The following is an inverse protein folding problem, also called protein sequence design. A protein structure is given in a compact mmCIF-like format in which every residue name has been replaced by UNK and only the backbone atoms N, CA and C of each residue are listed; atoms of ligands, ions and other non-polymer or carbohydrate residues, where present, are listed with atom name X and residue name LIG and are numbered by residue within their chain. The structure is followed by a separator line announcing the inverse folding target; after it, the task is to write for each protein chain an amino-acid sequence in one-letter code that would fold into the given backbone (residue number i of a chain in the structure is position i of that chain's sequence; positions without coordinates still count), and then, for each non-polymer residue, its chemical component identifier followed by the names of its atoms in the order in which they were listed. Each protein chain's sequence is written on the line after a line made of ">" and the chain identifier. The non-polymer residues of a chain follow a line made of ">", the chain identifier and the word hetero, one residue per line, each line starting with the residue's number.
data_IF_155665903304
#
_entry.id   IF_155665903304
#
_cell.length_a   1.000
_cell.length_b   1.000
_cell.length_c   1.000
_cell.angle_alpha   90.00
_cell.angle_beta   90.00
_cell.angle_gamma   90.00
#
_symmetry.space_group_name_H-M   'P 1'
#
loop_
_entity.id
_entity.type
_entity.pdbx_description
1 polymer ?
#
# COMPACT_ATOMS: atom_id res chain seq x y z
N UNK A 1 4.95 21.63 9.87
CA UNK A 1 3.68 21.84 9.16
C UNK A 1 3.46 21.71 7.85
N UNK A 2 3.31 20.55 6.96
CA UNK A 2 3.49 20.30 5.69
C UNK A 2 2.17 20.76 5.06
N UNK A 3 2.02 21.94 3.80
CA UNK A 3 0.93 22.30 3.37
C UNK A 3 0.48 21.53 2.52
N UNK A 4 -0.47 20.66 2.67
CA UNK A 4 -1.02 19.76 1.30
C UNK A 4 -1.63 21.14 0.64
N UNK A 5 -0.65 21.00 -0.77
CA UNK A 5 -1.15 21.61 -2.12
C UNK A 5 -2.39 20.46 -2.66
N UNK A 6 -3.80 21.01 -3.00
CA UNK A 6 -5.13 20.13 -3.38
C UNK A 6 -4.94 19.16 -4.37
N UNK A 7 -3.73 18.41 -4.55
CA UNK A 7 -3.67 17.81 -5.56
C UNK A 7 -2.47 16.87 -5.04
N UNK A 8 -2.38 16.43 -4.02
CA UNK A 8 -1.28 15.49 -3.01
C UNK A 8 -2.09 14.55 -2.10
N UNK A 9 -3.56 14.31 -2.00
CA UNK A 9 -4.07 13.89 -1.11
C UNK A 9 -4.50 12.25 -1.82
N UNK A 10 -3.80 11.04 -0.74
CA UNK A 10 -3.97 10.18 -0.81
C UNK A 10 -5.22 9.39 -1.33
N UNK A 11 -5.10 8.65 -2.49
CA UNK A 11 -6.12 8.38 -2.82
C UNK A 11 -6.99 7.30 -1.84
N UNK A 12 -5.75 6.59 -1.30
CA UNK A 12 -6.63 5.75 -0.08
C UNK A 12 -5.44 6.23 1.28
N UNK A 13 -5.84 6.45 2.27
CA UNK A 13 -5.01 6.39 3.41
C UNK A 13 -5.73 5.60 4.52
N UNK A 14 -4.72 4.40 4.73
CA UNK A 14 -5.60 3.66 6.29
C UNK A 14 -4.66 3.45 7.21
N UNK A 15 -4.92 3.20 8.12
CA UNK A 15 -4.14 2.95 9.55
C UNK A 15 -4.86 1.83 10.42
N UNK A 16 -4.20 1.42 10.86
CA UNK A 16 -4.40 -0.10 12.05
C UNK A 16 -3.95 -0.46 12.68
N UNK A 17 -4.24 -1.84 13.27
CA UNK A 17 -3.34 -2.73 14.25
C UNK A 17 -3.62 -3.98 13.47
N UNK A 18 -2.81 -5.00 13.85
CA UNK A 18 -2.53 -6.59 13.25
C UNK A 18 -1.18 -6.86 13.85
N UNK A 19 -1.86 -8.12 14.82
CA UNK A 19 -1.15 -9.00 15.42
C UNK A 19 -0.26 -9.36 14.52
N UNK A 20 0.97 -10.47 14.89
CA UNK A 20 1.44 -11.22 13.59
C UNK A 20 1.09 -11.87 12.62
N UNK A 21 1.50 -12.06 11.84
CA UNK A 21 0.30 -13.21 10.39
C UNK A 21 -1.15 -12.75 10.60
N UNK A 22 -1.40 -11.46 11.21
CA UNK A 22 -2.56 -11.06 10.74
C UNK A 22 -2.52 -10.15 9.18
N UNK A 23 -3.54 -9.89 8.77
CA UNK A 23 -3.85 -9.44 7.76
C UNK A 23 -5.27 -8.29 7.37
N UNK A 24 -5.09 -7.47 6.92
CA UNK A 24 -5.57 -6.06 6.36
C UNK A 24 -5.97 -5.99 4.96
N UNK A 25 -6.96 -5.66 4.47
CA UNK A 25 -7.42 -5.63 2.87
C UNK A 25 -8.47 -4.45 2.58
N UNK A 26 -8.14 -4.06 1.55
CA UNK A 26 -8.66 -2.26 1.32
C UNK A 26 -8.75 -2.74 -0.34
N UNK A 27 -9.91 -2.09 -0.60
CA UNK A 27 -10.07 -1.71 -2.05
C UNK A 27 -9.73 -0.42 -2.61
N UNK A 28 -9.02 -0.19 -4.05
CA UNK A 28 -8.96 0.92 -4.37
C UNK A 28 -9.44 0.83 -6.09
N UNK A 29 -9.64 1.90 -6.51
CA UNK A 29 -10.21 1.65 -7.76
C UNK A 29 -8.95 2.87 -8.84
N UNK A 30 -8.42 2.14 -9.58
CA UNK A 30 -7.27 2.56 -10.23
C UNK A 30 -7.04 3.09 -11.83
N UNK A 31 -6.66 4.30 -12.15
CA UNK A 31 -7.31 4.49 -13.50
C UNK A 31 -5.70 4.26 -14.34
N UNK A 32 -6.55 3.69 -15.80
CA UNK A 32 -5.54 3.39 -16.86
C UNK A 32 -4.73 4.15 -17.07
N UNK A 33 -3.49 3.87 -16.95
CA UNK A 33 -2.15 4.62 -17.66
C UNK A 33 -1.55 5.86 -16.57
N UNK A 34 -2.58 5.68 -15.41
CA UNK A 34 -2.42 6.41 -14.32
C UNK A 34 -1.27 5.35 -13.83
N UNK A 35 0.50 6.41 -13.53
CA UNK A 35 1.58 5.65 -12.38
C UNK A 35 0.97 5.69 -10.88
N UNK A 36 0.60 4.78 -10.32
CA UNK A 36 0.70 4.81 -8.19
C UNK A 36 1.87 4.85 -7.70
N UNK A 37 2.41 5.27 -6.81
CA UNK A 37 2.80 4.79 -5.59
C UNK A 37 2.09 3.68 -4.76
N UNK A 38 2.24 2.60 -4.27
CA UNK A 38 1.64 2.20 -3.40
C UNK A 38 2.73 1.65 -2.02
N UNK A 39 2.23 2.14 -0.89
CA UNK A 39 3.43 2.44 0.21
C UNK A 39 2.77 1.82 1.53
N UNK A 40 3.57 0.66 2.20
CA UNK A 40 3.30 0.71 3.83
C UNK A 40 4.17 1.20 4.97
N UNK A 41 3.70 1.61 6.14
CA UNK A 41 4.63 2.29 7.13
C UNK A 41 4.20 0.93 8.01
N UNK A 42 4.55 0.34 9.00
CA UNK A 42 4.99 -0.09 10.76
C UNK A 42 5.68 0.55 11.27
N UNK A 43 4.87 0.76 13.06
CA UNK A 43 6.14 0.84 13.89
C UNK A 43 7.49 0.15 14.87
N UNK A 44 8.03 0.53 15.85
CA UNK A 44 9.48 -0.10 15.87
C UNK A 44 9.30 -1.32 16.10
N UNK A 45 7.96 -1.83 16.43
CA UNK A 45 7.99 -3.26 17.23
C UNK A 45 7.81 -4.26 15.78
N UNK A 46 7.78 -3.73 14.22
CA UNK A 46 7.59 -4.34 13.19
C UNK A 46 8.74 -4.74 12.18
N UNK A 47 9.48 -5.19 12.02
CA UNK A 47 10.69 -5.73 11.12
C UNK A 47 9.78 -5.98 10.21
N UNK A 48 8.88 -6.43 9.90
CA UNK A 48 8.71 -7.07 8.72
C UNK A 48 6.63 -6.57 8.30
N UNK A 49 6.81 -5.97 7.50
CA UNK A 49 5.11 -5.40 6.64
C UNK A 49 5.15 -6.29 5.15
N UNK A 50 4.28 -6.93 4.87
CA UNK A 50 3.90 -6.89 3.45
C UNK A 50 2.96 -6.45 3.11
N UNK A 51 2.77 -5.42 1.61
CA UNK A 51 2.54 -5.19 0.41
C UNK A 51 2.18 -5.55 -0.66
N UNK A 52 0.69 -5.83 -1.09
CA UNK A 52 0.34 -6.73 -2.00
C UNK A 52 -0.45 -6.23 -3.01
N UNK A 53 -0.37 -6.09 -3.77
CA UNK A 53 -1.16 -5.49 -4.81
C UNK A 53 -2.19 -6.76 -6.00
N UNK A 54 -3.26 -7.01 -5.38
CA UNK A 54 -3.75 -7.71 -6.66
C UNK A 54 -5.07 -7.68 -7.36
N UNK A 55 -5.94 -8.44 -8.09
CA UNK A 55 -7.03 -8.30 -8.41
C UNK A 55 -7.87 -8.41 -7.63
N UNK A 56 -9.60 -8.44 -7.77
CA UNK A 56 -10.28 -8.43 -6.48
C UNK A 56 -10.36 -10.44 -6.91
N UNK A 57 -10.07 -10.77 -7.68
CA UNK A 57 -9.85 -12.31 -7.95
C UNK A 57 -8.92 -13.27 -7.52
N UNK A 58 -8.26 -12.30 -6.61
CA UNK A 58 -6.96 -12.42 -5.53
C UNK A 58 -5.45 -12.86 -6.73
N UNK A 59 -5.55 -12.76 -7.92
CA UNK A 59 -4.29 -12.61 -8.56
C UNK A 59 -3.47 -11.66 -8.29
N UNK A 60 -2.36 -12.10 -7.90
CA UNK A 60 -1.44 -11.19 -7.36
C UNK A 60 -0.47 -10.15 -8.44
N UNK A 61 -0.57 -9.16 -8.75
CA UNK A 61 -0.17 -8.08 -9.69
C UNK A 61 1.45 -7.31 -9.26
N UNK A 62 1.65 -6.70 -7.85
CA UNK A 62 2.67 -6.75 -7.43
C UNK A 62 2.89 -6.91 -6.07
N UNK A 63 4.09 -7.13 -5.61
CA UNK A 63 4.47 -7.54 -4.85
C UNK A 63 6.16 -7.16 -4.20
N UNK A 64 6.60 -6.83 -3.16
CA UNK A 64 7.27 -6.27 -2.70
C UNK A 64 7.95 -7.44 -1.81
N UNK A 65 9.11 -7.71 -2.74
CA UNK A 65 9.70 -8.91 -1.27
C UNK A 65 10.82 -8.76 -0.84
N UNK A 66 11.17 -7.62 -0.65
CA UNK A 66 12.70 -6.85 -0.31
C UNK A 66 12.78 -6.16 0.60
N UNK A 67 11.77 -4.96 0.76
CA UNK A 67 11.52 -4.25 1.86
C UNK A 67 11.24 -4.62 3.36
N UNK A 68 11.79 -3.87 4.30
CA UNK A 68 11.38 -4.62 5.73
C UNK A 68 9.93 -3.79 5.85
N UNK A 69 10.41 -3.34 7.28
CA UNK A 69 8.95 -2.61 7.74
C UNK A 69 8.05 -1.37 6.84
N UNK A 70 9.09 -0.95 5.55
CA UNK A 70 8.79 -0.11 4.62
C UNK A 70 8.51 -0.14 3.21
N UNK A 71 7.43 -1.18 2.64
CA UNK A 71 7.42 -1.44 1.46
C UNK A 71 6.51 -0.42 0.84
N UNK A 72 6.96 -0.46 -0.52
CA UNK A 72 6.38 0.16 -1.53
C UNK A 72 6.42 -0.43 -3.26
N UNK A 73 5.29 -0.53 -3.64
CA UNK A 73 5.26 -0.64 -4.75
C UNK A 73 5.05 0.15 -5.46
N UNK A 74 5.67 -0.06 -7.45
CA UNK A 74 5.16 0.93 -8.23
C UNK A 74 4.09 0.19 -9.46
N UNK A 75 2.65 0.72 -9.38
CA UNK A 75 2.12 0.23 -10.50
C UNK A 75 1.57 1.27 -11.49
N UNK A 76 1.03 0.56 -12.81
CA UNK A 76 0.65 1.64 -13.74
C UNK A 76 -0.32 0.79 -14.51
N UNK A 77 -2.04 1.02 -14.34
CA UNK A 77 -2.76 0.05 -14.36
C UNK A 77 -3.15 0.11 -16.49
N UNK A 78 -3.31 -1.57 -16.63
CA UNK A 78 -3.91 -1.39 -18.24
C UNK A 78 -5.00 -0.87 -18.95
N UNK A 79 -5.91 -0.85 -17.37
CA UNK A 79 -7.59 -1.08 -17.87
C UNK A 79 -8.21 -0.04 -16.31
N UNK A 80 -9.00 0.93 -16.29
CA UNK A 80 -9.14 1.36 -15.00
C UNK A 80 -10.21 0.36 -14.34
N UNK A 81 -9.90 -0.11 -13.16
CA UNK A 81 -10.61 -1.11 -12.43
C UNK A 81 -9.91 -1.18 -10.74
N UNK A 82 -11.02 -1.94 -10.25
CA UNK A 82 -11.53 -1.99 -8.71
C UNK A 82 -9.56 -3.22 -8.74
N UNK A 83 -9.13 -2.48 -7.36
CA UNK A 83 -7.78 -3.36 -6.61
C UNK A 83 -8.24 -3.76 -5.85
N UNK A 84 -7.28 -4.96 -4.99
CA UNK A 84 -7.38 -5.28 -3.74
C UNK A 84 -5.97 -5.03 -3.29
N UNK A 85 -5.52 -3.79 -2.17
CA UNK A 85 -4.20 -3.88 -1.59
C UNK A 85 -4.61 -4.72 -0.29
N UNK A 86 -3.72 -5.52 0.16
CA UNK A 86 -3.36 -6.36 0.90
C UNK A 86 -2.12 -6.03 1.74
N UNK A 87 -2.09 -5.48 3.23
CA UNK A 87 -1.25 -5.69 4.49
C UNK A 87 -0.99 -6.21 5.34
N UNK A 88 0.14 -7.46 5.76
CA UNK A 88 0.18 -8.57 6.35
C UNK A 88 1.03 -8.09 7.31
N UNK A 89 1.27 -8.14 8.39
CA UNK A 89 2.06 -8.04 9.47
C UNK A 89 3.13 -9.67 9.67
N UNK A 90 4.29 -10.00 8.84
CA UNK A 90 4.88 -10.71 9.13
C UNK A 90 5.41 -11.15 10.00
N UNK A 91 6.22 -9.64 10.52
CA UNK A 91 7.08 -10.37 11.59
C UNK A 91 6.65 -8.80 12.48
N UNK A 92 6.43 -9.39 13.67
CA UNK A 92 6.03 -7.89 14.65
C UNK A 92 6.39 -8.40 16.32
N UNK A 93 7.21 -8.05 17.05
CA UNK A 93 7.55 -8.42 18.45
C UNK A 93 6.95 -8.36 19.45
N UNK A 94 6.19 -7.46 19.18
CA UNK A 94 5.06 -7.10 20.32
C UNK A 94 3.79 -6.68 19.80
N UNK A 95 3.00 -7.34 19.94
CA UNK A 95 1.35 -7.54 19.37
C UNK A 95 0.48 -6.65 20.37
N UNK A 96 -0.25 -5.63 19.54
CA UNK A 96 -0.33 -5.81 18.30
C UNK A 96 0.74 -4.57 17.45
N UNK A 97 1.53 -4.80 16.44
CA UNK A 97 2.10 -3.42 15.85
C UNK A 97 0.83 -2.46 15.14
N UNK A 98 1.14 -1.62 14.81
CA UNK A 98 0.92 -0.23 14.31
C UNK A 98 0.77 -0.30 12.79
N UNK A 99 0.29 -0.39 11.72
CA UNK A 99 0.53 0.16 10.37
C UNK A 99 -0.43 1.36 10.12
N UNK A 100 0.20 1.70 8.49
CA UNK A 100 -0.26 2.98 7.75
C UNK A 100 0.32 2.63 6.70
N UNK A 101 -0.77 2.53 5.44
CA UNK A 101 -1.29 2.07 4.16
C UNK A 101 -1.39 3.35 3.40
N UNK A 102 -0.44 3.73 2.33
CA UNK A 102 -1.17 4.89 1.67
C UNK A 102 -0.92 4.49 -0.19
N UNK A 103 -2.00 5.19 -0.65
CA UNK A 103 -1.73 4.63 -2.42
C UNK A 103 -1.79 6.52 -3.01
N UNK A 104 -0.89 7.07 -3.92
CA UNK A 104 -0.74 8.40 -4.60
C UNK A 104 -0.62 8.02 -6.05
N UNK A 105 -1.39 9.44 -6.90
CA UNK A 105 -0.88 9.21 -8.08
C UNK A 105 0.75 9.53 -7.86
N UNK A 106 1.95 9.04 -8.57
CA UNK A 106 3.07 9.34 -8.92
C UNK A 106 2.84 10.33 -9.97
N UNK A 107 2.92 11.82 -9.89
CA UNK A 107 2.97 12.69 -10.69
C UNK A 107 4.35 12.56 -11.56
N UNK A 108 4.69 11.81 -12.71
CA UNK A 108 5.61 11.35 -13.51
C UNK A 108 5.02 10.53 -14.60
N UNK A 109 4.26 10.91 -15.42
CA UNK A 109 4.26 10.92 -17.31
C UNK A 109 3.62 12.09 -17.74
N UNK A 110 4.25 13.42 -17.59
CA UNK A 110 3.53 14.53 -18.45
C UNK A 110 4.01 14.11 -19.95
N UNK A 111 4.17 13.84 -21.01
CA UNK A 111 4.31 13.41 -22.25
C UNK A 111 5.52 14.79 -22.65
#
# INVERSE_FOLDING_TARGET
>A
MVHAHGGDRPLLDKEGTLNQEESASFTITLREGVSYSIFGVCDEDCSRLRLVLATLANSELALDRTSEGFPVLQFTPRVTAEYRIRVAMEECRLNPCWYAAGVIPSSGAKP
#
